data_IF_170791868951
#
_entry.id   IF_170791868951
#
_cell.length_a   1.000
_cell.length_b   1.000
_cell.length_c   1.000
_cell.angle_alpha   90.00
_cell.angle_beta   90.00
_cell.angle_gamma   90.00
#
_symmetry.space_group_name_H-M   'P 1'
#
loop_
_entity.id
_entity.type
_entity.pdbx_description
1 polymer ?
#
# COMPACT_ATOMS: atom_id res chain seq x y z
N UNK A 1 15.48 -5.35 3.47
CA UNK A 1 16.60 -4.14 3.66
C UNK A 1 16.03 -2.74 3.69
N UNK A 2 15.93 -2.00 4.76
CA UNK A 2 15.44 -0.64 4.46
C UNK A 2 16.68 0.03 4.65
N UNK A 3 17.32 0.71 3.67
CA UNK A 3 18.56 1.70 3.16
C UNK A 3 19.00 1.95 1.78
N UNK A 4 19.01 3.31 2.13
CA UNK A 4 19.25 4.68 0.84
C UNK A 4 17.92 4.84 0.02
N UNK A 5 18.06 5.91 -0.19
CA UNK A 5 16.99 6.58 -1.19
C UNK A 5 16.08 5.34 -2.12
N UNK A 6 14.97 4.64 -1.99
CA UNK A 6 14.33 4.20 -2.65
C UNK A 6 13.55 4.99 -3.57
N UNK A 7 13.80 3.81 -4.53
CA UNK A 7 13.53 4.65 -6.16
C UNK A 7 11.80 5.02 -6.23
N UNK A 8 11.35 5.77 -6.21
CA UNK A 8 9.96 6.36 -6.08
C UNK A 8 9.20 6.38 -7.46
N UNK A 9 8.33 5.26 -7.17
CA UNK A 9 7.11 5.57 -8.60
C UNK A 9 5.81 6.35 -8.30
N UNK A 10 5.93 7.73 -9.05
CA UNK A 10 4.97 8.60 -9.11
C UNK A 10 3.81 8.26 -9.83
N UNK A 11 2.79 9.28 -10.14
CA UNK A 11 1.40 8.68 -11.07
C UNK A 11 2.19 8.98 -12.32
N UNK A 12 3.08 10.10 -12.49
CA UNK A 12 3.68 10.37 -14.09
C UNK A 12 4.20 9.23 -14.28
N UNK A 13 4.94 9.10 -13.65
CA UNK A 13 6.41 8.30 -14.12
C UNK A 13 6.33 6.70 -14.76
N UNK A 14 5.05 6.29 -13.59
CA UNK A 14 4.51 4.75 -13.75
C UNK A 14 3.55 4.34 -15.04
N UNK A 15 2.88 5.42 -15.44
CA UNK A 15 2.37 5.49 -16.44
C UNK A 15 3.19 5.05 -17.46
N UNK A 16 4.76 6.25 -18.11
CA UNK A 16 5.72 5.57 -18.52
C UNK A 16 6.04 4.45 -19.03
N UNK A 17 6.70 3.91 -18.05
CA UNK A 17 7.15 2.33 -17.71
C UNK A 17 6.25 1.07 -17.91
N UNK A 18 5.29 1.35 -17.48
CA UNK A 18 4.09 0.50 -17.68
C UNK A 18 3.98 0.27 -19.52
N UNK A 19 4.19 1.84 -20.14
CA UNK A 19 4.02 2.25 -21.73
C UNK A 19 5.79 1.27 -22.14
N UNK A 20 6.32 1.42 -21.78
CA UNK A 20 7.90 1.36 -22.21
C UNK A 20 7.46 -0.66 -21.98
N UNK A 21 7.17 -1.33 -21.24
CA UNK A 21 7.02 -2.64 -20.59
C UNK A 21 6.39 -3.09 -21.80
N UNK A 22 5.13 -2.34 -22.52
CA UNK A 22 4.18 -2.89 -23.51
C UNK A 22 4.82 -2.75 -24.54
N UNK A 23 5.43 -1.61 -24.63
CA UNK A 23 6.14 -1.54 -26.66
C UNK A 23 7.44 -2.54 -26.07
N UNK A 24 8.29 -3.53 -25.12
CA UNK A 24 8.83 -4.14 -25.22
C UNK A 24 8.28 -5.49 -24.90
N UNK A 25 7.47 -5.65 -24.89
CA UNK A 25 6.95 -7.03 -24.62
C UNK A 25 6.18 -7.22 -26.12
N UNK A 26 5.79 -6.13 -26.91
CA UNK A 26 5.08 -6.25 -27.90
C UNK A 26 5.79 -6.52 -29.30
N UNK A 27 7.40 -6.23 -28.89
CA UNK A 27 8.59 -6.07 -30.01
C UNK A 27 8.81 -7.68 -29.67
N UNK A 28 8.94 -8.63 -28.49
CA UNK A 28 9.45 -9.95 -28.06
C UNK A 28 8.09 -10.52 -28.96
N UNK A 29 6.84 -10.57 -28.17
CA UNK A 29 5.94 -11.70 -28.26
C UNK A 29 4.93 -11.05 -29.41
N UNK A 30 5.40 -9.99 -30.16
CA UNK A 30 4.35 -9.80 -31.13
C UNK A 30 2.81 -8.97 -30.71
N UNK A 31 2.08 -8.72 -31.80
CA UNK A 31 0.80 -7.90 -31.38
C UNK A 31 -0.74 -9.04 -31.62
N UNK A 32 -0.06 -10.24 -31.58
CA UNK A 32 -1.54 -11.13 -31.26
C UNK A 32 -1.22 -11.85 -30.62
N UNK A 33 -0.06 -11.66 -29.57
CA UNK A 33 -0.07 -12.00 -27.77
C UNK A 33 -0.17 -11.02 -26.54
N UNK A 34 -1.90 -10.92 -26.29
CA UNK A 34 -2.34 -10.17 -25.61
C UNK A 34 -1.34 -10.45 -24.08
N UNK A 35 -2.05 -9.22 -23.49
CA UNK A 35 -1.17 -9.30 -21.75
C UNK A 35 -2.08 -8.88 -20.66
N UNK A 36 -2.25 -9.09 -19.38
CA UNK A 36 -2.72 -8.72 -18.50
C UNK A 36 -1.58 -8.41 -17.29
N UNK A 37 -1.72 -7.11 -16.73
CA UNK A 37 -0.79 -6.54 -15.81
C UNK A 37 -2.29 -6.06 -14.76
N UNK A 38 -2.33 -6.40 -13.80
CA UNK A 38 -3.22 -6.08 -12.61
C UNK A 38 -2.64 -5.00 -11.33
N UNK A 39 -2.35 -4.40 -11.58
CA UNK A 39 -1.94 -3.34 -10.45
C UNK A 39 -2.91 -3.62 -9.13
N UNK A 40 -1.47 -4.00 -8.09
CA UNK A 40 -2.22 -3.94 -6.31
C UNK A 40 -0.93 -2.90 -5.66
N UNK A 41 -2.11 -3.29 -4.51
CA UNK A 41 -1.50 -2.53 -3.18
C UNK A 41 -0.76 -1.01 -3.41
N UNK A 42 -0.16 -0.72 -3.13
CA UNK A 42 0.45 0.63 -3.28
C UNK A 42 0.40 1.49 -4.95
N UNK A 43 0.38 0.99 -5.93
CA UNK A 43 0.70 0.93 -6.87
C UNK A 43 -0.80 1.52 -7.88
N UNK A 44 -1.27 0.45 -7.32
CA UNK A 44 -2.89 0.74 -7.59
C UNK A 44 -3.36 1.87 -6.65
N UNK A 45 -3.63 1.81 -5.33
CA UNK A 45 -3.78 3.23 -4.84
C UNK A 45 -3.04 4.75 -5.84
N UNK A 46 -2.12 4.62 -5.84
CA UNK A 46 -1.07 5.43 -6.70
C UNK A 46 -1.62 6.33 -8.02
N UNK A 47 -2.18 5.09 -8.45
CA UNK A 47 -3.07 5.61 -9.87
C UNK A 47 -4.33 5.83 -9.79
N UNK A 48 -5.35 5.72 -9.06
CA UNK A 48 -6.77 5.17 -9.11
C UNK A 48 -6.57 6.92 -7.86
N UNK A 49 -5.86 7.56 -7.40
CA UNK A 49 -6.19 8.46 -6.28
C UNK A 49 -5.10 10.10 -6.25
N UNK A 50 -5.61 10.85 -5.48
CA UNK A 50 -5.13 11.92 -5.84
C UNK A 50 -3.95 12.13 -4.68
N UNK A 51 -4.30 11.59 -3.60
CA UNK A 51 -3.72 11.93 -2.27
C UNK A 51 -2.75 10.83 -2.07
N UNK A 52 -2.15 10.28 -2.42
CA UNK A 52 -0.89 9.43 -2.37
C UNK A 52 0.19 10.06 -3.62
N UNK A 53 1.12 10.46 -3.37
CA UNK A 53 2.28 11.25 -4.09
C UNK A 53 3.59 9.87 -4.67
N UNK A 54 3.41 8.88 -3.94
CA UNK A 54 5.26 7.93 -4.55
C UNK A 54 4.36 6.50 -3.71
N UNK A 55 4.66 4.99 -4.64
CA UNK A 55 5.04 4.04 -4.30
C UNK A 55 6.36 3.48 -4.31
N UNK A 56 7.18 2.54 -3.61
CA UNK A 56 8.90 2.27 -3.79
C UNK A 56 8.16 0.96 -4.68
N UNK A 57 7.27 -0.26 -4.97
CA UNK A 57 7.54 -0.69 -6.12
C UNK A 57 6.23 -1.16 -6.35
N UNK A 58 6.23 -1.75 -7.95
CA UNK A 58 5.10 -1.76 -8.10
C UNK A 58 4.50 -3.66 -8.04
N UNK A 59 3.44 -3.85 -7.39
CA UNK A 59 3.38 -5.23 -7.13
C UNK A 59 1.99 -5.69 -8.27
N UNK A 60 2.03 -6.34 -8.82
CA UNK A 60 1.20 -6.62 -10.19
C UNK A 60 0.72 -8.52 -9.55
N UNK A 61 -0.64 -8.39 -10.01
CA UNK A 61 -0.63 -9.76 -10.73
C UNK A 61 -0.67 -10.10 -12.09
N UNK A 62 0.46 -10.85 -12.80
CA UNK A 62 1.23 -10.64 -14.27
C UNK A 62 0.59 -11.86 -14.82
N UNK A 63 -0.44 -11.72 -15.87
CA UNK A 63 -1.44 -12.75 -16.81
C UNK A 63 -0.59 -12.56 -17.78
N UNK A 64 0.34 -12.91 -18.52
CA UNK A 64 1.27 -13.06 -19.68
C UNK A 64 2.30 -14.31 -19.99
N UNK A 65 2.96 -14.58 -20.96
CA UNK A 65 3.72 -15.06 -21.07
C UNK A 65 5.08 -15.07 -20.82
N UNK A 66 5.68 -15.88 -20.49
CA UNK A 66 7.36 -15.40 -19.84
C UNK A 66 8.20 -14.34 -20.11
N UNK A 67 7.55 -13.78 -21.33
CA UNK A 67 8.33 -12.90 -22.42
C UNK A 67 7.98 -11.40 -21.34
N UNK A 68 7.21 -11.38 -20.67
CA UNK A 68 6.27 -10.30 -19.89
C UNK A 68 8.05 -10.06 -18.66
N UNK A 69 8.45 -11.42 -18.28
CA UNK A 69 9.26 -10.73 -17.76
C UNK A 69 10.78 -10.82 -18.26
N UNK A 70 10.79 -10.74 -18.98
CA UNK A 70 11.84 -10.59 -19.56
C UNK A 70 12.33 -9.23 -20.37
N UNK A 71 10.73 -8.70 -20.62
CA UNK A 71 10.47 -7.07 -20.80
C UNK A 71 10.65 -6.03 -19.94
N UNK A 72 10.15 -6.49 -18.34
CA UNK A 72 9.87 -5.70 -17.18
C UNK A 72 11.09 -5.84 -16.80
N UNK A 73 12.26 -6.57 -17.02
CA UNK A 73 13.42 -6.30 -16.33
C UNK A 73 14.72 -5.85 -17.43
N UNK A 74 14.35 -5.87 -18.82
CA UNK A 74 15.04 -4.90 -19.63
C UNK A 74 14.29 -3.49 -19.56
N UNK A 75 13.49 -3.07 -19.71
CA UNK A 75 12.94 -1.78 -19.38
C UNK A 75 13.85 -1.35 -17.81
N UNK A 76 13.81 -2.37 -16.88
CA UNK A 76 14.24 -1.56 -15.60
C UNK A 76 15.94 -1.08 -15.75
N UNK A 77 16.65 -1.94 -16.37
CA UNK A 77 18.00 -1.89 -17.08
C UNK A 77 18.15 -0.32 -17.74
N UNK A 78 16.91 -0.89 -18.51
CA UNK A 78 17.46 0.88 -19.62
C UNK A 78 17.02 2.34 -18.43
N UNK A 79 16.06 2.54 -17.65
CA UNK A 79 15.92 3.24 -16.65
C UNK A 79 16.21 3.33 -15.45
N UNK A 80 17.22 2.47 -15.21
CA UNK A 80 17.65 2.17 -13.72
C UNK A 80 16.99 1.93 -12.41
N UNK A 81 16.05 1.14 -13.01
CA UNK A 81 15.38 1.37 -11.71
C UNK A 81 15.72 0.04 -11.11
N UNK A 82 14.76 -0.14 -9.59
CA UNK A 82 15.38 -1.70 -8.79
C UNK A 82 15.15 -2.92 -9.21
N UNK A 83 15.65 -3.76 -9.23
CA UNK A 83 15.40 -5.18 -9.64
C UNK A 83 14.41 -5.59 -8.28
N UNK A 84 13.39 -5.69 -9.11
CA UNK A 84 11.88 -6.13 -9.09
C UNK A 84 11.42 -5.60 -8.83
N UNK A 85 11.48 -4.25 -9.50
CA UNK A 85 10.48 -2.50 -9.21
C UNK A 85 9.50 -3.46 -9.83
N UNK A 86 8.71 -3.81 -10.89
CA UNK A 86 7.26 -4.85 -11.01
C UNK A 86 7.41 -6.06 -10.54
N UNK A 87 6.55 -6.78 -10.02
CA UNK A 87 6.78 -7.92 -9.74
C UNK A 87 5.42 -8.60 -8.91
N UNK A 88 5.34 -10.01 -8.73
CA UNK A 88 4.49 -10.56 -8.41
C UNK A 88 4.46 -11.34 -6.84
N UNK A 89 5.66 -10.23 -5.82
CA UNK A 89 5.86 -11.02 -4.62
C UNK A 89 4.79 -10.72 -3.70
N UNK A 90 4.20 -9.87 -4.16
CA UNK A 90 2.93 -9.56 -3.14
C UNK A 90 1.34 -11.31 -3.09
N UNK A 91 1.64 -11.78 -4.14
CA UNK A 91 1.28 -13.28 -4.19
C UNK A 91 1.64 -13.92 -2.70
N UNK A 92 2.53 -14.28 -2.21
CA UNK A 92 2.97 -14.41 -1.01
C UNK A 92 3.18 -13.86 0.44
N UNK A 93 1.86 -12.77 0.27
CA UNK A 93 1.44 -12.32 1.88
C UNK A 93 0.21 -12.96 1.71
N UNK A 94 0.09 -12.64 2.70
CA UNK A 94 -1.08 -12.78 3.91
C UNK A 94 -2.57 -11.82 3.13
N UNK A 95 -2.15 -11.00 2.36
CA UNK A 95 -3.43 -9.75 2.08
C UNK A 95 -3.75 -10.44 0.54
N UNK A 96 -2.79 -11.55 0.04
CA UNK A 96 -3.40 -11.95 -1.58
C UNK A 96 -4.57 -12.62 -1.24
N UNK A 97 -5.38 -12.66 -2.29
CA UNK A 97 -6.53 -13.84 -2.78
C UNK A 97 -6.28 -14.43 -4.41
N UNK A 98 -6.62 -15.30 -4.56
CA UNK A 98 -6.95 -15.56 -5.92
C UNK A 98 -8.26 -15.27 -6.79
N UNK A 99 -8.79 -14.43 -5.48
CA UNK A 99 -10.06 -13.90 -6.20
C UNK A 99 -9.91 -12.83 -6.76
N UNK A 100 -8.88 -11.94 -6.58
CA UNK A 100 -8.46 -10.37 -6.59
C UNK A 100 -8.51 -10.05 -8.32
N UNK A 101 -8.70 -10.88 -9.23
CA UNK A 101 -8.81 -11.03 -10.79
C UNK A 101 -10.34 -11.05 -11.02
N UNK A 102 -11.18 -11.48 -10.50
CA UNK A 102 -12.66 -11.10 -10.38
C UNK A 102 -12.77 -9.52 -9.99
N UNK A 103 -12.21 -9.14 -9.13
CA UNK A 103 -12.59 -7.71 -8.70
C UNK A 103 -11.97 -6.33 -9.32
N UNK A 104 -11.14 -7.09 -10.31
CA UNK A 104 -10.19 -5.66 -10.90
C UNK A 104 -11.17 -4.81 -12.01
N UNK A 105 -10.84 -3.55 -12.32
CA UNK A 105 -11.51 -3.04 -13.18
C UNK A 105 -10.09 -2.52 -14.11
N UNK A 106 -10.38 -2.33 -15.37
CA UNK A 106 -10.01 -1.52 -16.69
C UNK A 106 -9.03 -0.49 -16.53
N UNK A 107 -7.72 -0.29 -16.34
CA UNK A 107 -7.19 1.29 -16.17
C UNK A 107 -6.67 1.62 -17.63
N UNK A 108 -6.30 1.13 -18.52
CA UNK A 108 -5.51 1.61 -19.58
C UNK A 108 -4.82 0.16 -20.49
N UNK A 109 -5.00 0.19 -21.97
CA UNK A 109 -3.92 -0.59 -22.69
C UNK A 109 -2.83 0.41 -22.93
N UNK A 110 -1.77 -0.89 -23.35
CA UNK A 110 -0.66 0.40 -23.77
C UNK A 110 -0.33 -0.65 -25.07
N UNK A 111 0.31 -0.22 -25.76
CA UNK A 111 0.60 -0.47 -27.17
C UNK A 111 -0.19 -1.49 -28.07
N UNK A 112 -1.52 -1.66 -27.80
CA UNK A 112 -2.49 -2.36 -28.18
C UNK A 112 -2.36 -3.78 -27.83
N UNK A 113 -1.41 -3.96 -26.30
CA UNK A 113 -1.67 -5.98 -26.30
C UNK A 113 -1.13 -5.78 -24.55
N UNK A 114 -0.88 -5.26 -23.88
CA UNK A 114 -0.91 -5.04 -22.56
C UNK A 114 -1.71 -4.53 -21.73
N UNK A 115 -2.87 -5.05 -21.40
CA UNK A 115 -4.26 -4.18 -20.52
C UNK A 115 -3.41 -3.86 -19.64
N UNK A 116 -3.87 -2.69 -18.38
CA UNK A 116 -3.38 -2.47 -17.45
C UNK A 116 -4.60 -2.33 -16.78
N UNK A 117 -4.91 -3.29 -15.17
CA UNK A 117 -6.30 -2.84 -14.48
C UNK A 117 -5.66 -2.94 -13.17
N UNK A 118 -6.92 -2.33 -12.34
CA UNK A 118 -6.53 -2.03 -10.88
C UNK A 118 -7.72 -2.48 -10.14
N UNK A 119 -7.30 -2.79 -9.07
CA UNK A 119 -8.27 -3.39 -7.99
C UNK A 119 -9.51 -2.05 -7.83
N UNK A 120 -10.75 -2.54 -7.52
CA UNK A 120 -11.89 -1.96 -6.77
C UNK A 120 -11.35 -1.33 -5.45
N UNK A 121 -12.24 0.17 -4.73
CA UNK A 121 -12.09 0.60 -3.91
C UNK A 121 -12.08 -0.58 -2.89
N UNK A 122 -13.54 -0.74 -2.55
CA UNK A 122 -14.11 -1.73 -1.22
C UNK A 122 -12.67 -2.62 -1.06
N UNK A 123 -12.45 -3.73 -2.21
CA UNK A 123 -11.51 -4.71 -2.11
C UNK A 123 -9.91 -4.35 -1.99
N UNK A 124 -9.49 -3.22 -2.56
CA UNK A 124 -8.17 -2.34 -1.90
C UNK A 124 -8.32 -2.20 -0.08
N UNK A 125 -9.74 -1.78 0.60
CA UNK A 125 -9.86 -1.27 1.68
C UNK A 125 -9.56 -2.63 1.88
N UNK A 126 -10.03 -3.70 1.79
CA UNK A 126 -10.16 -5.52 2.24
C UNK A 126 -8.49 -5.97 2.30
N UNK A 127 -8.14 -5.72 1.53
CA UNK A 127 -6.50 -5.94 1.28
C UNK A 127 -5.77 -5.46 2.41
N UNK A 128 -5.76 -4.09 2.64
CA UNK A 128 -5.51 -2.89 3.49
C UNK A 128 -5.60 -3.31 5.08
N UNK A 129 -6.76 -3.84 5.09
CA UNK A 129 -7.28 -4.01 6.58
C UNK A 129 -6.66 -5.42 6.71
N UNK A 130 -6.42 -6.16 5.59
CA UNK A 130 -6.03 -7.95 5.88
C UNK A 130 -4.62 -8.31 6.68
N UNK A 131 -3.72 -6.58 6.05
CA UNK A 131 -2.49 -6.31 6.31
C UNK A 131 -2.22 -5.26 7.55
N UNK A 132 -3.13 -4.93 7.60
CA UNK A 132 -2.91 -3.56 8.83
C UNK A 132 -1.95 -3.48 9.62
N UNK A 133 -0.82 -2.77 8.33
CA UNK A 133 0.90 -2.68 8.86
C UNK A 133 0.91 -1.08 9.32
N UNK A 134 1.02 -0.62 10.66
CA UNK A 134 1.27 0.36 10.83
C UNK A 134 2.44 1.36 10.89
N UNK A 135 3.49 0.19 9.88
CA UNK A 135 4.43 1.49 9.59
C UNK A 135 4.66 1.28 8.14
N UNK A 136 3.86 0.95 7.39
CA UNK A 136 3.54 1.28 6.01
C UNK A 136 2.43 2.35 5.86
N UNK A 137 1.65 2.43 4.24
CA UNK A 137 0.69 3.41 4.38
C UNK A 137 -1.09 2.33 4.54
N UNK A 138 -1.11 1.79 4.70
CA UNK A 138 -2.21 0.52 4.99
C UNK A 138 -3.21 1.41 5.73
N UNK A 139 -2.77 1.94 6.66
CA UNK A 139 -4.38 2.88 7.35
C UNK A 139 -4.61 4.17 6.90
N UNK A 140 -3.56 5.17 6.87
CA UNK A 140 -3.96 6.27 5.94
C UNK A 140 -4.02 5.77 4.40
N UNK A 141 -4.03 4.48 3.38
CA UNK A 141 -4.74 4.08 2.36
C UNK A 141 -6.56 4.19 2.28
N UNK A 142 -6.60 3.61 3.25
CA UNK A 142 -8.20 3.25 3.71
C UNK A 142 -8.91 4.27 3.86
N UNK A 143 -8.10 5.19 4.63
CA UNK A 143 -8.72 6.61 5.13
C UNK A 143 -8.94 7.44 3.69
N UNK A 144 -8.10 7.84 2.71
CA UNK A 144 -7.61 8.34 1.95
C UNK A 144 -8.38 8.15 0.79
N UNK A 145 -9.06 6.46 0.67
CA UNK A 145 -9.68 5.78 -0.26
C UNK A 145 -11.70 6.60 0.31
N UNK A 146 -11.37 6.44 1.62
CA UNK A 146 -13.01 6.46 2.19
C UNK A 146 -13.04 8.47 1.78
N UNK A 147 -12.36 8.94 2.32
CA UNK A 147 -12.20 10.50 2.02
C UNK A 147 -12.62 10.95 0.61
N UNK A 148 -12.11 10.33 -0.60
CA UNK A 148 -12.10 10.50 -1.84
C UNK A 148 -13.04 9.68 -2.56
N UNK A 149 -14.02 8.84 -1.87
CA UNK A 149 -15.35 8.24 -2.49
C UNK A 149 -16.25 9.41 -1.95
N UNK A 150 -16.19 9.77 -0.60
CA UNK A 150 -16.89 10.48 0.02
C UNK A 150 -17.00 11.76 -0.54
N UNK A 151 -15.58 12.68 -0.89
CA UNK A 151 -15.61 13.89 -2.34
C UNK A 151 -16.44 13.60 -3.45
N UNK A 152 -16.65 12.48 -3.99
CA UNK A 152 -17.42 12.15 -5.38
C UNK A 152 -18.93 11.72 -5.16
N UNK A 153 -19.15 12.04 -4.03
CA UNK A 153 -20.58 11.43 -3.39
C UNK A 153 -20.94 10.15 -4.08
N UNK A 154 -20.14 9.24 -3.95
CA UNK A 154 -19.97 7.74 -4.08
C UNK A 154 -19.16 7.24 -3.31
N UNK A 155 -19.67 7.28 -1.58
CA UNK A 155 -19.35 6.79 -0.35
C UNK A 155 -19.37 5.22 -0.25
N UNK A 156 -18.37 4.22 0.07
CA UNK A 156 -17.95 2.98 0.25
C UNK A 156 -18.96 2.83 1.83
N UNK A 157 -19.40 2.31 1.49
CA UNK A 157 -20.32 1.29 2.98
C UNK A 157 -19.50 0.34 3.41
N UNK A 158 -20.23 0.29 5.03
CA UNK A 158 -19.95 -0.60 5.71
C UNK A 158 -19.74 -1.86 5.40
N UNK A 159 -21.30 -2.21 4.65
CA UNK A 159 -21.18 -3.59 4.37
C UNK A 159 -20.73 -3.75 2.58
N UNK A 160 -19.98 -2.91 1.97
CA UNK A 160 -19.59 -3.44 0.66
C UNK A 160 -18.13 -3.80 1.24
N UNK A 161 -17.26 -3.20 2.49
CA UNK A 161 -16.43 -3.56 3.05
C UNK A 161 -16.21 -4.74 3.48
N UNK A 162 -17.15 -5.27 4.22
CA UNK A 162 -17.90 -6.67 4.94
C UNK A 162 -17.96 -7.94 3.50
N UNK A 163 -18.29 -7.35 2.62
CA UNK A 163 -18.65 -8.30 1.54
C UNK A 163 -17.40 -8.33 0.53
N UNK A 164 -16.78 -7.33 0.56
CA UNK A 164 -15.22 -7.73 -0.10
C UNK A 164 -14.02 -8.55 0.69
N UNK A 165 -14.28 -8.09 2.21
CA UNK A 165 -13.53 -8.98 2.87
C UNK A 165 -13.90 -10.46 3.24
N UNK A 166 -15.18 -10.61 3.20
CA UNK A 166 -15.82 -12.30 3.07
C UNK A 166 -15.66 -13.06 1.84
N UNK A 167 -15.36 -12.01 0.88
CA UNK A 167 -15.62 -12.34 -0.98
C UNK A 167 -14.01 -12.89 -1.07
N UNK A 168 -13.19 -12.14 -0.44
CA UNK A 168 -11.83 -12.37 -0.69
C UNK A 168 -11.05 -13.44 0.88
N UNK A 169 -11.26 -13.34 1.79
CA UNK A 169 -11.29 -14.00 2.85
C UNK A 169 -11.60 -14.85 3.61
N UNK A 170 -12.52 -15.31 3.63
CA UNK A 170 -13.68 -15.89 3.89
C UNK A 170 -14.54 -15.66 5.09
N UNK A 171 -14.26 -14.50 5.74
CA UNK A 171 -15.28 -13.58 6.54
C UNK A 171 -14.28 -12.53 7.58
N UNK A 172 -15.37 -12.26 8.11
CA UNK A 172 -14.10 -10.85 9.10
C UNK A 172 -13.65 -11.06 9.56
N UNK A 173 -13.39 -12.30 10.90
CA UNK A 173 -12.40 -13.15 11.67
C UNK A 173 -10.73 -13.20 11.05
N UNK A 174 -10.70 -12.84 9.98
CA UNK A 174 -9.74 -13.59 9.02
C UNK A 174 -8.69 -11.98 9.08
N UNK A 175 -9.28 -10.86 9.50
CA UNK A 175 -8.67 -9.69 10.03
C UNK A 175 -8.44 -9.51 11.20
N UNK A 176 -7.24 -8.59 11.11
CA UNK A 176 -6.45 -8.40 12.61
C UNK A 176 -7.40 -7.96 13.48
N UNK A 177 -7.28 -8.21 14.80
CA UNK A 177 -8.07 -7.48 15.84
C UNK A 177 -8.01 -5.53 15.49
N UNK A 178 -7.15 -4.99 15.50
CA UNK A 178 -6.98 -4.01 15.33
C UNK A 178 -7.17 -3.39 14.05
N UNK A 179 -7.29 -3.95 13.01
CA UNK A 179 -7.69 -3.62 12.15
C UNK A 179 -9.62 -3.58 11.78
N UNK A 180 -9.94 -4.40 12.86
CA UNK A 180 -11.20 -4.80 12.68
C UNK A 180 -11.81 -3.69 13.65
N UNK A 181 -11.18 -3.51 14.82
CA UNK A 181 -11.70 -2.07 15.84
C UNK A 181 -11.41 -0.95 14.85
N UNK A 182 -10.30 -1.04 14.31
CA UNK A 182 -9.89 0.69 13.34
C UNK A 182 -11.27 0.93 12.63
N UNK A 183 -11.53 0.07 11.85
CA UNK A 183 -12.21 0.49 10.49
C UNK A 183 -13.78 0.70 11.36
N UNK A 184 -14.05 0.09 12.01
CA UNK A 184 -15.42 -0.12 12.91
C UNK A 184 -15.48 1.28 13.68
N UNK A 185 -14.45 1.77 14.03
CA UNK A 185 -14.35 3.31 14.92
C UNK A 185 -14.29 4.25 13.69
N UNK A 186 -13.38 4.21 12.58
CA UNK A 186 -13.60 5.03 11.69
C UNK A 186 -14.83 4.86 11.00
N UNK A 187 -15.49 4.18 10.61
CA UNK A 187 -16.82 4.17 9.60
C UNK A 187 -18.15 4.72 10.56
N UNK A 188 -17.94 4.22 12.08
CA UNK A 188 -18.95 5.74 13.00
C UNK A 188 -18.24 6.98 13.49
N UNK A 189 -17.32 7.17 13.09
CA UNK A 189 -16.85 8.63 13.73
C UNK A 189 -17.14 9.36 12.35
N UNK A 190 -16.54 9.19 10.89
CA UNK A 190 -16.56 10.02 9.60
C UNK A 190 -14.93 10.33 10.05
N UNK A 191 -15.17 11.86 9.39
CA UNK A 191 -13.75 12.42 9.57
C UNK A 191 -12.34 12.22 8.92
N UNK A 192 -12.57 10.99 7.55
CA UNK A 192 -11.87 10.43 6.74
C UNK A 192 -10.74 11.40 6.64
N UNK A 193 -10.89 12.86 6.07
CA UNK A 193 -9.69 13.54 5.48
C UNK A 193 -9.17 14.23 6.81
N UNK A 194 -9.32 14.36 7.83
CA UNK A 194 -8.73 14.71 9.55
C UNK A 194 -8.03 14.00 9.98
N UNK A 195 -8.70 12.28 9.65
CA UNK A 195 -8.12 11.21 10.42
C UNK A 195 -6.62 10.77 9.08
N UNK A 196 -6.72 11.22 8.25
CA UNK A 196 -5.96 10.45 6.94
C UNK A 196 -4.47 11.41 7.44
N UNK A 197 -4.59 12.94 7.63
CA UNK A 197 -3.47 13.46 7.75
C UNK A 197 -2.84 13.03 9.00
N UNK A 198 -3.46 12.80 10.60
CA UNK A 198 -2.72 11.97 11.46
C UNK A 198 -2.54 10.82 11.34
N UNK A 199 -3.04 9.53 10.92
CA UNK A 199 -2.99 8.46 10.29
C UNK A 199 -1.70 8.29 9.78
N UNK A 200 -1.51 9.21 8.48
CA UNK A 200 -0.40 9.25 7.44
C UNK A 200 0.77 9.80 8.08
N UNK A 201 0.85 10.87 8.88
CA UNK A 201 2.15 11.41 9.86
C UNK A 201 2.63 10.35 10.78
N UNK A 202 1.48 9.47 11.69
CA UNK A 202 2.10 8.51 12.46
C UNK A 202 2.91 7.03 11.66
N UNK A 203 2.13 6.95 10.47
CA UNK A 203 2.57 5.70 10.02
C UNK A 203 4.16 6.14 9.02
N UNK A 204 4.50 7.12 8.90
CA UNK A 204 5.80 7.91 8.36
C UNK A 204 7.10 7.81 9.79
N UNK A 205 6.23 8.23 10.80
CA UNK A 205 7.06 8.72 12.28
C UNK A 205 7.39 6.88 12.67
N UNK A 206 6.25 5.94 12.58
CA UNK A 206 6.55 4.49 12.77
C UNK A 206 7.72 4.16 11.48
N UNK A 207 7.59 4.29 10.57
CA UNK A 207 8.60 3.95 9.51
C UNK A 207 10.16 4.50 9.82
N UNK A 208 10.01 5.36 10.56
CA UNK A 208 11.19 6.15 10.28
C UNK A 208 12.35 5.47 11.49
N UNK A 209 11.44 5.39 12.52
CA UNK A 209 11.72 4.77 13.69
C UNK A 209 12.17 3.39 13.59
N UNK A 210 11.67 2.46 12.64
CA UNK A 210 11.97 1.22 11.63
C UNK A 210 13.34 1.10 11.36
N UNK A 211 13.70 2.39 10.60
CA UNK A 211 14.87 2.66 9.68
C UNK A 211 15.96 2.68 10.89
N UNK A 212 15.98 3.50 11.65
CA UNK A 212 16.95 3.78 12.94
C UNK A 212 17.25 2.64 13.39
N UNK A 213 15.85 1.93 13.88
CA UNK A 213 15.77 0.19 14.93
C UNK A 213 17.31 -0.52 13.72
N UNK A 214 16.66 -0.37 12.52
CA UNK A 214 17.19 -1.78 11.34
C UNK A 214 18.75 -1.35 11.30
N UNK A 215 19.32 0.11 11.50
CA UNK A 215 20.41 0.65 11.41
C UNK A 215 21.52 0.48 12.59
N UNK A 216 20.81 0.61 13.80
CA UNK A 216 21.16 0.41 14.95
C UNK A 216 21.24 -1.03 15.35
N UNK A 217 20.85 -1.94 14.92
CA UNK A 217 20.76 -3.36 14.67
C UNK A 217 20.56 -4.34 13.59
N UNK A 218 21.20 -3.92 12.74
CA UNK A 218 21.47 -4.66 11.38
C UNK A 218 20.67 -5.98 10.89
N UNK A 219 20.19 -6.15 10.18
CA UNK A 219 19.47 -7.77 10.41
C UNK A 219 18.47 -7.95 11.90
N UNK A 220 18.01 -7.27 12.69
CA UNK A 220 17.22 -7.53 13.58
C UNK A 220 15.82 -7.37 13.17
N UNK A 221 15.79 -6.92 12.37
CA UNK A 221 13.97 -6.44 11.35
C UNK A 221 14.02 -7.51 10.49
N UNK A 222 12.70 -8.60 10.72
CA UNK A 222 12.10 -9.37 9.95
C UNK A 222 11.05 -9.61 9.56
N UNK A 223 10.29 -9.95 8.65
CA UNK A 223 8.95 -10.39 8.17
C UNK A 223 7.87 -10.76 9.08
N UNK A 224 8.46 -11.31 10.06
CA UNK A 224 8.13 -12.15 11.58
C UNK A 224 7.73 -11.39 12.30
N UNK A 225 8.56 -10.09 12.94
CA UNK A 225 8.62 -9.46 13.96
C UNK A 225 8.79 -7.86 13.91
N UNK A 226 8.77 -7.85 12.09
CA UNK A 226 8.39 -6.09 12.31
C UNK A 226 7.27 -5.44 12.45
N UNK A 227 5.91 -5.93 12.62
CA UNK A 227 5.03 -5.64 13.18
C UNK A 227 4.92 -5.46 14.91
N UNK A 228 5.68 -6.47 15.90
CA UNK A 228 6.01 -6.68 16.90
C UNK A 228 6.71 -4.98 17.39
N UNK A 229 8.01 -5.23 16.58
CA UNK A 229 9.08 -4.16 16.97
C UNK A 229 8.35 -2.63 16.34
N UNK A 230 7.52 -2.32 15.30
CA UNK A 230 7.12 -0.77 15.05
C UNK A 230 5.97 -0.44 16.43
N UNK A 231 5.02 -1.53 16.89
CA UNK A 231 4.41 -1.31 17.89
C UNK A 231 4.93 -1.36 19.42
N UNK A 232 6.21 -1.84 19.53
CA UNK A 232 6.79 -1.67 20.43
C UNK A 232 7.34 0.08 20.49
N UNK A 233 8.08 0.40 19.38
CA UNK A 233 8.87 1.45 19.15
C UNK A 233 7.88 2.79 19.62
N UNK A 234 6.03 2.60 18.91
CA UNK A 234 5.59 3.77 18.94
C UNK A 234 5.39 4.12 20.62
N UNK A 235 4.83 2.89 21.29
CA UNK A 235 4.72 2.98 22.72
C UNK A 235 5.85 3.36 23.24
N UNK A 236 6.80 3.57 23.20
CA UNK A 236 8.19 3.98 23.93
C UNK A 236 8.19 5.58 23.50
N UNK A 237 7.77 6.05 22.24
CA UNK A 237 8.05 7.29 21.54
C UNK A 237 6.57 7.76 22.66
N UNK A 238 5.47 7.48 22.96
CA UNK A 238 4.23 7.60 23.10
C UNK A 238 4.41 8.19 25.49
N UNK A 239 4.90 7.38 25.84
CA UNK A 239 5.33 7.31 26.88
C UNK A 239 6.45 8.20 27.01
N UNK A 240 7.39 8.36 26.30
CA UNK A 240 8.38 9.39 26.59
C UNK A 240 7.92 10.53 26.11
N UNK A 241 6.91 10.91 25.12
CA UNK A 241 6.02 12.24 25.17
C UNK A 241 5.11 12.93 26.05
N UNK A 242 4.40 11.74 27.12
CA UNK A 242 3.52 12.14 28.03
C UNK A 242 4.29 11.90 29.00
N UNK A 243 5.80 11.58 29.40
CA UNK A 243 6.20 11.86 30.42
C UNK A 243 7.36 13.19 30.67
N UNK A 244 7.17 14.05 28.94
CA UNK A 244 7.84 15.19 29.10
C UNK A 244 6.52 16.16 29.15
N UNK A 245 5.67 15.49 29.03
CA UNK A 245 3.94 16.41 29.05
C UNK A 245 3.89 17.17 30.53
N UNK A 246 4.18 15.41 31.12
CA UNK A 246 3.85 15.89 32.80
C UNK A 246 5.03 16.55 33.56
N UNK A 247 6.21 16.60 33.00
CA UNK A 247 7.49 17.17 33.72
C UNK A 247 7.35 18.65 33.46
N UNK A 248 6.48 19.63 32.01
CA UNK A 248 6.11 20.74 31.82
C UNK A 248 5.29 21.11 32.64
N UNK A 249 4.08 20.43 32.67
CA UNK A 249 3.04 20.97 33.49
C UNK A 249 3.02 21.02 34.61
N UNK A 250 4.38 19.84 35.58
CA UNK A 250 4.83 20.09 36.84
C UNK A 250 5.68 21.42 36.91
N UNK A 251 6.80 21.63 35.80
CA UNK A 251 7.15 23.02 36.63
C UNK A 251 6.81 24.09 36.60
N UNK A 252 5.34 24.08 35.50
CA UNK A 252 4.21 25.19 35.51
C UNK A 252 3.67 25.17 36.71
N UNK A 253 3.54 23.84 37.12
CA UNK A 253 2.65 24.43 38.66
C UNK A 253 3.73 24.66 39.91
N UNK A 254 4.39 24.55 39.80
CA UNK A 254 6.09 24.82 40.76
C UNK A 254 6.43 25.99 40.53
N UNK A 255 6.11 26.73 39.73
CA UNK A 255 6.23 28.47 39.55
C UNK A 255 5.16 29.20 40.03
N UNK A 256 3.99 29.07 40.20
CA UNK A 256 2.62 29.50 41.30
C UNK A 256 3.21 29.67 42.33
#
# INVERSE_FOLDING_TARGET
MLSEKQFEFTKENIDLYLKEVAKEYRKQAGKKMPAELILIDGASVLINYGFRNMTTDIDAVIEASSLMKEAINHVGDLYGLPNGWLNADFTKTASYSEKLSQYSVYYKTYANVVTIRTIKAEYLIAMKLRSGRQYKSDLSDILGILAEHEKRGLPISMDQIRTAVTELYGGWESLPESSQTFIENVMVNGRFEELYEQTASSEKEVSALLIQFEQNYPNAVTDKNVTEIAVNLQKKTDRSSILAKLREKKAETDQT
#
